data_IF_269210638755
#
_entry.id   IF_269210638755
#
_cell.length_a   1.000
_cell.length_b   1.000
_cell.length_c   1.000
_cell.angle_alpha   90.00
_cell.angle_beta   90.00
_cell.angle_gamma   90.00
#
_symmetry.space_group_name_H-M   'P 1'
#
loop_
_entity.id
_entity.type
_entity.pdbx_description
1 polymer ?
#
# COMPACT_ATOMS: atom_id res chain seq x y z
N UNK A 1 -2.19 26.15 16.97
CA UNK A 1 -2.51 24.81 16.61
C UNK A 1 -2.56 24.49 15.06
N UNK A 2 -1.01 23.98 14.43
CA UNK A 2 -0.97 23.96 13.38
C UNK A 2 -0.93 22.18 13.42
N UNK A 3 -1.73 21.90 12.29
CA UNK A 3 -1.93 20.54 12.00
C UNK A 3 -0.91 20.20 10.91
N UNK A 4 -0.13 19.17 11.06
CA UNK A 4 0.61 18.84 10.12
C UNK A 4 0.49 19.01 8.77
N UNK A 5 0.82 19.59 7.87
CA UNK A 5 0.44 19.36 6.08
C UNK A 5 0.63 17.73 6.39
N UNK A 6 -0.77 17.22 5.08
CA UNK A 6 -0.40 16.17 4.91
C UNK A 6 0.68 15.75 3.73
N UNK A 7 1.51 15.04 4.08
CA UNK A 7 2.62 14.94 3.73
C UNK A 7 2.76 14.43 1.65
N UNK A 8 1.20 14.60 1.38
CA UNK A 8 1.01 13.78 0.43
C UNK A 8 -0.02 15.04 -0.36
N UNK A 9 0.12 15.26 -1.82
CA UNK A 9 -0.66 16.08 -2.35
C UNK A 9 -2.00 15.68 -2.27
N UNK A 10 -2.95 16.38 -2.99
CA UNK A 10 -4.39 16.20 -2.72
C UNK A 10 -4.68 15.24 -3.70
N UNK A 11 -5.16 13.80 -3.05
CA UNK A 11 -5.36 12.81 -4.09
C UNK A 11 -6.88 13.04 -4.70
N UNK A 12 -6.95 12.73 -5.82
CA UNK A 12 -8.09 12.56 -6.51
C UNK A 12 -9.42 12.59 -5.60
N UNK A 13 -10.38 12.60 -5.84
CA UNK A 13 -11.77 12.36 -5.18
C UNK A 13 -12.17 10.88 -5.63
N UNK A 14 -11.24 10.45 -6.43
CA UNK A 14 -11.41 8.85 -6.94
C UNK A 14 -10.38 8.57 -7.62
N UNK A 15 -9.53 7.59 -6.57
CA UNK A 15 -8.03 7.01 -6.50
C UNK A 15 -7.84 5.68 -6.56
N UNK A 16 -6.81 4.99 -7.01
CA UNK A 16 -6.42 3.91 -6.73
C UNK A 16 -5.15 4.45 -6.07
N UNK A 17 -4.36 4.31 -4.81
CA UNK A 17 -3.08 4.59 -4.65
C UNK A 17 -2.46 3.42 -4.38
N UNK A 18 -1.15 2.59 -4.44
CA UNK A 18 -0.83 1.41 -4.78
C UNK A 18 0.54 1.93 -3.93
N UNK A 19 1.04 1.87 -2.68
CA UNK A 19 2.37 1.89 -1.59
C UNK A 19 3.34 0.66 -2.16
N UNK A 20 4.13 1.44 -2.63
CA UNK A 20 5.35 0.45 -2.95
C UNK A 20 6.72 1.02 -2.62
N UNK A 21 6.96 -0.32 -1.48
CA UNK A 21 8.40 0.11 -0.56
C UNK A 21 9.00 -1.40 0.10
N UNK A 22 9.96 -1.31 0.44
CA UNK A 22 10.70 -2.25 1.21
C UNK A 22 10.32 -2.56 2.91
N UNK A 23 10.11 -3.80 3.16
CA UNK A 23 9.20 -4.03 4.48
C UNK A 23 10.14 -3.33 5.36
N UNK A 24 9.72 -2.58 6.48
CA UNK A 24 10.74 -1.23 7.26
C UNK A 24 10.47 0.40 6.40
N UNK A 25 10.56 0.47 5.62
CA UNK A 25 10.16 1.53 4.79
C UNK A 25 9.13 2.66 5.34
N UNK A 26 8.64 2.32 6.56
CA UNK A 26 7.14 3.17 6.83
C UNK A 26 6.10 3.61 6.06
N UNK A 27 6.04 2.64 5.19
CA UNK A 27 4.52 2.41 4.47
C UNK A 27 3.36 2.54 5.09
N UNK A 28 3.02 1.97 6.53
CA UNK A 28 2.06 1.38 7.38
C UNK A 28 1.98 2.76 8.27
N UNK A 29 3.27 3.56 8.66
CA UNK A 29 3.42 4.84 8.66
C UNK A 29 2.83 5.79 8.38
N UNK A 30 2.80 5.60 6.99
CA UNK A 30 2.46 6.58 5.64
C UNK A 30 1.12 6.27 5.44
N UNK A 31 0.61 5.01 5.32
CA UNK A 31 -0.80 4.43 5.52
C UNK A 31 -1.71 4.98 6.55
N UNK A 32 -1.42 5.33 7.91
CA UNK A 32 -1.95 6.04 9.01
C UNK A 32 -2.08 7.26 8.74
N UNK A 33 -1.89 7.76 7.94
CA UNK A 33 -2.28 9.36 7.30
C UNK A 33 -3.45 9.41 6.56
N UNK A 34 -4.03 8.42 6.26
CA UNK A 34 -5.08 8.22 5.48
C UNK A 34 -6.40 7.42 6.90
N UNK A 35 -7.74 7.36 6.28
CA UNK A 35 -8.66 7.21 7.32
C UNK A 35 -8.39 5.39 6.96
N UNK A 36 -8.59 4.48 8.12
CA UNK A 36 -8.38 3.17 8.16
C UNK A 36 -9.32 2.54 7.02
N UNK A 37 -10.37 3.05 7.04
CA UNK A 37 -11.54 2.40 6.16
C UNK A 37 -11.14 2.40 4.60
N UNK A 38 -10.18 3.47 4.17
CA UNK A 38 -9.37 3.50 2.88
C UNK A 38 -8.30 2.04 2.54
N UNK A 39 -7.91 2.07 3.56
CA UNK A 39 -6.51 1.49 3.77
C UNK A 39 -6.58 -0.22 3.23
N UNK A 40 -6.39 -0.82 2.49
CA UNK A 40 -6.48 -2.38 2.67
C UNK A 40 -4.52 -2.69 2.35
N UNK A 41 -4.53 -3.04 3.40
CA UNK A 41 -2.99 -3.55 4.06
C UNK A 41 -3.08 -5.63 3.66
N UNK A 42 -2.42 -5.61 2.80
CA UNK A 42 -1.65 -7.24 2.55
C UNK A 42 -1.62 -8.22 4.05
N UNK A 43 -1.16 -7.64 5.14
CA UNK A 43 -0.50 -7.79 5.72
C UNK A 43 -1.82 -8.22 7.14
N UNK A 44 -2.89 -7.43 6.97
CA UNK A 44 -4.00 -7.45 7.81
C UNK A 44 -4.71 -8.51 7.50
N UNK A 45 -4.59 -8.48 6.00
CA UNK A 45 -5.80 -9.63 5.14
C UNK A 45 -5.04 -10.81 5.56
N UNK A 46 -3.75 -11.05 5.52
CA UNK A 46 -2.85 -12.49 5.56
C UNK A 46 -3.38 -12.65 7.52
N UNK A 47 -3.49 -12.07 8.11
CA UNK A 47 -3.72 -12.00 9.86
C UNK A 47 -5.03 -12.36 9.51
N UNK A 48 -5.90 -11.81 8.88
CA UNK A 48 -7.79 -12.33 8.88
C UNK A 48 -7.68 -13.39 8.55
N UNK A 49 -6.70 -14.09 7.70
CA UNK A 49 -7.06 -15.72 6.82
C UNK A 49 -6.29 -16.47 7.82
N UNK A 50 -5.16 -16.37 8.54
CA UNK A 50 -4.32 -17.53 9.05
C UNK A 50 -4.05 -16.77 10.44
N UNK A 51 -4.78 -15.41 11.19
CA UNK A 51 -3.88 -15.78 12.31
C UNK A 51 -2.55 -14.77 12.45
N UNK A 52 -1.59 -14.86 11.24
CA UNK A 52 -0.69 -14.87 10.99
C UNK A 52 -0.37 -13.66 10.11
N UNK A 53 0.43 -12.46 10.20
CA UNK A 53 0.35 -11.49 9.21
C UNK A 53 1.40 -12.04 8.06
N UNK A 54 2.71 -12.94 8.73
CA UNK A 54 3.71 -13.20 7.72
C UNK A 54 3.47 -14.94 7.17
N UNK A 55 2.37 -15.22 7.19
CA UNK A 55 2.07 -16.63 6.87
C UNK A 55 1.55 -16.65 5.38
N UNK A 56 3.14 -17.26 4.16
CA UNK A 56 3.24 -17.33 2.89
C UNK A 56 2.49 -18.22 2.20
N UNK A 57 2.06 -18.86 3.38
CA UNK A 57 0.72 -20.19 3.01
C UNK A 57 -0.89 -19.38 2.55
N UNK A 58 -0.91 -18.69 3.37
CA UNK A 58 -2.11 -18.12 3.19
C UNK A 58 -1.88 -16.78 2.23
N UNK A 59 -0.66 -16.54 1.33
CA UNK A 59 -1.04 -15.08 0.53
C UNK A 59 -2.07 -15.42 -0.76
N UNK A 60 -1.82 -16.41 -1.22
CA UNK A 60 -3.37 -16.82 -2.24
C UNK A 60 -4.53 -16.52 -1.86
N UNK A 61 -4.73 -16.63 -0.60
CA UNK A 61 -5.97 -16.72 -0.24
C UNK A 61 -6.20 -14.19 0.17
N UNK A 62 -5.54 -14.30 1.01
CA UNK A 62 -5.46 -12.72 1.32
C UNK A 62 -5.30 -11.71 -0.07
N UNK A 63 -4.37 -12.45 -1.20
CA UNK A 63 -4.61 -11.66 -2.38
C UNK A 63 -5.90 -11.75 -3.17
N UNK A 64 -6.92 -12.69 -2.86
CA UNK A 64 -8.18 -12.91 -3.30
C UNK A 64 -9.00 -12.10 -2.66
N UNK A 65 -9.04 -11.94 -1.35
CA UNK A 65 -9.50 -11.04 -0.74
C UNK A 65 -9.38 -9.67 -0.90
N UNK A 66 -7.98 -9.59 -0.98
CA UNK A 66 -7.81 -7.98 -1.74
C UNK A 66 -8.19 -7.70 -2.65
N UNK A 67 -8.23 -8.50 -3.74
CA UNK A 67 -8.83 -8.01 -4.79
C UNK A 67 -10.08 -7.93 -4.69
N UNK A 68 -10.89 -8.88 -4.18
CA UNK A 68 -12.61 -8.96 -4.23
C UNK A 68 -12.70 -7.74 -3.63
N UNK A 69 -12.04 -6.87 -2.37
CA UNK A 69 -12.70 -5.71 -1.96
C UNK A 69 -12.21 -4.78 -2.64
N UNK A 70 -11.04 -4.66 -3.06
CA UNK A 70 -10.86 -3.75 -3.90
C UNK A 70 -11.61 -3.68 -5.47
N UNK A 71 -12.27 -4.64 -6.04
CA UNK A 71 -13.17 -4.31 -6.84
C UNK A 71 -14.49 -3.65 -6.21
N UNK A 72 -15.12 -4.37 -5.47
CA UNK A 72 -16.09 -3.53 -4.83
C UNK A 72 -16.04 -2.38 -4.08
N UNK A 73 -15.03 -1.91 -4.01
CA UNK A 73 -14.81 0.03 -3.44
C UNK A 73 -14.49 0.78 -4.63
N UNK A 74 -13.65 0.35 -5.58
CA UNK A 74 -13.71 0.54 -7.03
C UNK A 74 -15.12 0.92 -8.43
N UNK A 75 -16.00 -0.16 -7.43
CA UNK A 75 -17.18 -0.24 -8.28
C UNK A 75 -18.17 0.96 -7.74
N UNK A 76 -17.85 1.05 -6.24
CA UNK A 76 -18.52 2.49 -5.50
C UNK A 76 -17.91 3.52 -5.87
N UNK A 77 -16.41 3.67 -6.60
CA UNK A 77 -15.56 4.98 -6.71
C UNK A 77 -15.39 5.91 -5.12
N UNK A 78 -14.95 4.67 -4.13
CA UNK A 78 -14.38 4.99 -3.31
C UNK A 78 -12.84 5.04 -3.11
N UNK A 79 -12.17 5.92 -2.74
CA UNK A 79 -10.51 5.91 -2.47
C UNK A 79 -10.37 4.48 -2.05
N UNK A 80 -9.14 3.78 -2.69
CA UNK A 80 -8.65 2.90 -1.59
C UNK A 80 -6.82 3.08 -1.93
N UNK A 81 -6.53 2.71 -0.92
CA UNK A 81 -5.11 2.80 -0.77
C UNK A 81 -4.52 1.23 -0.64
N UNK A 82 -3.80 1.19 -1.41
CA UNK A 82 -3.30 -0.85 -1.33
C UNK A 82 -1.64 -0.31 -0.73
N UNK A 83 -2.06 -1.19 0.59
CA UNK A 83 -0.45 -1.04 1.69
C UNK A 83 0.04 -2.25 1.77
N UNK A 84 0.90 -2.74 0.13
CA UNK A 84 1.42 -3.69 0.46
C UNK A 84 3.04 -3.76 -0.57
N UNK A 85 3.82 -4.91 0.01
CA UNK A 85 5.06 -5.11 -0.32
C UNK A 85 5.30 -5.19 -1.85
N UNK A 86 4.19 -4.63 -3.01
CA UNK A 86 4.23 -4.15 -4.08
C UNK A 86 5.54 -4.69 -4.85
N UNK A 87 6.50 -4.98 -4.30
CA UNK A 87 7.95 -5.15 -5.41
C UNK A 87 7.88 -5.81 -6.28
N UNK A 88 7.08 -6.70 -7.18
CA UNK A 88 7.23 -7.55 -8.38
C UNK A 88 5.98 -6.84 -9.36
N UNK A 89 6.49 -6.63 -10.40
CA UNK A 89 5.63 -6.29 -11.53
C UNK A 89 4.28 -7.28 -11.32
N UNK A 90 4.62 -8.64 -11.10
CA UNK A 90 2.87 -9.13 -11.32
C UNK A 90 2.05 -9.36 -10.26
N UNK A 91 2.46 -8.70 -8.77
CA UNK A 91 1.24 -8.46 -8.09
C UNK A 91 1.34 -6.36 -8.50
N UNK A 92 1.38 -6.28 -9.56
CA UNK A 92 1.10 -4.52 -9.59
C UNK A 92 -0.08 -4.71 -11.10
N UNK A 93 0.10 -5.44 -11.86
CA UNK A 93 -0.41 -5.57 -13.11
C UNK A 93 -2.08 -5.95 -12.67
N UNK A 94 -2.69 -6.90 -11.66
CA UNK A 94 -3.84 -7.11 -11.64
C UNK A 94 -4.55 -5.56 -11.01
N UNK A 95 -4.01 -4.85 -10.18
CA UNK A 95 -4.10 -3.72 -9.23
C UNK A 95 -4.45 -2.70 -10.29
N UNK A 96 -3.04 -2.59 -11.36
CA UNK A 96 -3.73 -1.42 -12.68
C UNK A 96 -4.64 -2.24 -13.54
N UNK A 97 -4.96 -3.31 -13.71
CA UNK A 97 -6.05 -3.78 -14.54
C UNK A 97 -7.31 -3.05 -13.69
N UNK A 98 -7.50 -3.42 -12.96
CA UNK A 98 -8.68 -3.19 -11.63
C UNK A 98 -8.83 -1.52 -12.20
N UNK A 99 -7.98 -0.85 -11.81
CA UNK A 99 -8.46 0.67 -11.79
C UNK A 99 -8.70 0.90 -13.65
N UNK A 100 -8.21 0.32 -14.60
CA UNK A 100 -8.51 0.83 -15.84
C UNK A 100 -9.90 0.56 -15.90
N UNK A 101 -10.03 -1.18 -15.73
CA UNK A 101 -11.81 -1.18 -16.06
C UNK A 101 -12.84 -0.60 -14.81
N UNK A 102 -12.55 0.20 -13.98
CA UNK A 102 -13.56 1.34 -13.37
C UNK A 102 -12.91 2.63 -13.56
N UNK A 103 -12.32 3.11 -14.69
CA UNK A 103 -12.13 4.27 -15.35
C UNK A 103 -11.59 5.29 -13.87
N UNK A 104 -10.32 4.54 -13.06
CA UNK A 104 -10.21 5.40 -11.87
C UNK A 104 -8.86 5.43 -12.01
N UNK A 105 -7.80 6.93 -12.27
CA UNK A 105 -6.52 6.86 -11.77
C UNK A 105 -5.90 6.39 -10.86
N UNK A 106 -4.79 5.06 -11.39
CA UNK A 106 -3.70 4.63 -10.49
C UNK A 106 -2.44 5.81 -10.27
N UNK A 107 -2.23 5.40 -9.04
CA UNK A 107 -1.09 6.31 -8.32
C UNK A 107 -0.20 5.34 -7.25
N UNK A 108 1.01 5.22 -7.86
CA UNK A 108 1.98 4.72 -7.76
C UNK A 108 2.95 5.45 -6.38
N UNK A 109 2.88 5.11 -5.45
CA UNK A 109 3.59 5.88 -4.79
C UNK A 109 4.68 4.90 -3.97
N UNK A 110 6.05 5.29 -4.12
CA UNK A 110 6.84 4.63 -3.91
C UNK A 110 7.68 5.14 -2.53
N UNK A 111 7.69 4.20 -1.95
CA UNK A 111 8.39 4.93 -0.62
C UNK A 111 9.35 3.99 -0.21
N UNK A 112 10.55 4.66 -0.64
CA UNK A 112 12.09 4.45 -0.46
C UNK A 112 12.42 5.26 0.51
N UNK A 113 13.28 4.09 1.72
CA UNK A 113 13.90 4.49 2.29
C UNK A 113 15.78 4.31 1.77
N UNK A 114 16.42 5.19 2.23
CA UNK A 114 17.61 5.34 1.45
C UNK A 114 18.22 4.38 2.35
N UNK A 115 19.35 3.88 1.76
CA UNK A 115 19.90 2.64 1.79
C UNK A 115 21.06 2.48 2.62
N UNK A 116 21.37 3.80 2.86
CA UNK A 116 22.79 4.57 4.05
C UNK A 116 22.97 4.88 5.40
N UNK A 117 21.42 4.13 5.69
CA UNK A 117 20.92 3.90 7.63
C UNK A 117 21.94 2.32 8.04
N UNK A 118 22.84 1.66 6.84
CA UNK A 118 23.74 0.26 7.93
C UNK A 118 24.96 1.75 8.17
N UNK A 119 24.73 1.68 9.61
CA UNK A 119 26.38 2.72 10.18
C UNK A 119 27.32 1.69 9.33
N UNK A 120 28.08 2.55 9.15
CA UNK A 120 29.66 2.50 8.59
C UNK A 120 30.58 3.44 9.95
N UNK A 121 31.27 3.44 10.51
CA UNK A 121 31.95 4.23 11.88
C UNK A 121 32.36 5.45 10.73
N UNK A 122 32.01 6.40 11.02
CA UNK A 122 32.74 7.79 10.62
C UNK A 122 34.16 7.85 10.04
N UNK A 123 34.57 8.55 8.81
CA UNK A 123 36.09 8.99 9.07
C UNK A 123 36.38 9.92 9.81
N UNK A 124 37.21 9.62 10.45
CA UNK A 124 38.00 10.44 11.64
C UNK A 124 38.72 11.24 11.29
N UNK A 125 38.85 12.44 10.70
CA UNK A 125 40.09 13.34 10.59
C UNK A 125 41.55 13.39 10.78
#
# INVERSE_FOLDING_TARGET
>A
MTSPMPLYPDLPENALIVLIGASGAGKSTLAATWPASQVLSLDALHAAVSDDCGCQEATGDAVDALHLILERRMARRRNTIVDATNVSAEARAPLGAAATRHHMPAIAVIVATPADFFGGPEPVA
#
